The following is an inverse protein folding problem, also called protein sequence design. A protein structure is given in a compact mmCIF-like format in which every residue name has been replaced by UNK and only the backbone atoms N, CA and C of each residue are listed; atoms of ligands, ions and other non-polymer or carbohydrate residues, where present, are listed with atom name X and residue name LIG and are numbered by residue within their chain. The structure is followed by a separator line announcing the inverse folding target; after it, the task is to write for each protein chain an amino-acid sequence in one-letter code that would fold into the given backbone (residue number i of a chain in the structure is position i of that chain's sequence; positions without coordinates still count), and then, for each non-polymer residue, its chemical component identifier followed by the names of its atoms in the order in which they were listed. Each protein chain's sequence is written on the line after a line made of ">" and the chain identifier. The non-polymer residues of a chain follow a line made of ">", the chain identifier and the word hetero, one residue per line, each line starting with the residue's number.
data_IF_819166287885
#
_entry.id   IF_819166287885
#
_cell.length_a   1.000
_cell.length_b   1.000
_cell.length_c   1.000
_cell.angle_alpha   90.00
_cell.angle_beta   90.00
_cell.angle_gamma   90.00
#
_symmetry.space_group_name_H-M   'P 1'
#
loop_
_entity.id
_entity.type
_entity.pdbx_description
1 polymer ?
#
# COMPACT_ATOMS: atom_id res chain seq x y z
N UNK A 1 -10.82 19.50 -7.17
CA UNK A 1 -10.04 19.16 -6.34
C UNK A 1 -9.53 18.34 -6.04
N UNK A 2 -8.55 17.47 -5.53
CA UNK A 2 -8.26 16.37 -4.86
C UNK A 2 -8.35 16.81 -3.52
N UNK A 3 -8.56 16.18 -2.15
CA UNK A 3 -8.83 16.59 -0.73
C UNK A 3 -7.11 16.41 -0.57
N UNK A 4 -7.01 17.87 -0.12
CA UNK A 4 -5.81 18.14 1.05
C UNK A 4 -5.28 16.86 1.75
N UNK A 5 -4.23 15.99 1.75
CA UNK A 5 -3.96 14.74 2.39
C UNK A 5 -3.13 15.39 3.69
N UNK A 6 -3.55 14.81 4.57
CA UNK A 6 -2.89 14.89 6.39
C UNK A 6 -2.53 13.38 6.50
N UNK A 7 -2.11 13.59 8.03
CA UNK A 7 -1.81 12.09 8.48
C UNK A 7 -3.30 11.31 8.96
N UNK A 8 -4.54 11.87 8.75
CA UNK A 8 -5.80 11.31 9.16
C UNK A 8 -6.52 10.70 8.15
N UNK A 9 -6.18 11.62 6.78
CA UNK A 9 -6.85 10.62 5.96
C UNK A 9 -5.72 10.80 4.81
N UNK A 10 -4.53 10.45 4.93
CA UNK A 10 -3.61 9.64 3.85
C UNK A 10 -3.71 8.21 3.69
N UNK A 11 -4.53 7.07 4.31
CA UNK A 11 -4.85 6.28 3.55
C UNK A 11 -6.18 6.37 2.96
N UNK A 12 -5.45 5.57 1.62
CA UNK A 12 -6.55 5.35 0.33
C UNK A 12 -7.08 4.44 0.15
N UNK A 13 -8.74 4.13 0.12
CA UNK A 13 -9.62 2.90 -0.08
C UNK A 13 -9.59 3.28 -2.10
N UNK A 14 -9.71 2.05 -2.73
CA UNK A 14 -10.22 2.20 -4.27
C UNK A 14 -11.63 1.37 -4.00
N UNK A 15 -12.83 2.34 -3.81
CA UNK A 15 -14.09 2.09 -3.47
C UNK A 15 -14.48 0.54 -4.43
N UNK A 16 -14.22 0.85 -5.73
CA UNK A 16 -14.75 -0.31 -6.82
C UNK A 16 -13.71 -2.03 -6.06
N UNK A 17 -12.54 -1.82 -6.13
CA UNK A 17 -12.13 -2.85 -5.19
C UNK A 17 -12.13 -3.75 -3.96
N UNK A 18 -12.35 -2.65 -2.99
CA UNK A 18 -12.30 -2.82 -1.40
C UNK A 18 -13.75 -3.30 -1.47
N UNK A 19 -15.22 -2.72 -1.77
CA UNK A 19 -16.22 -2.46 -1.05
C UNK A 19 -17.28 -2.91 -2.11
N UNK A 20 -16.61 -3.43 -3.36
CA UNK A 20 -17.68 -4.13 -4.79
C UNK A 20 -16.98 -5.46 -4.93
N UNK A 21 -15.88 -5.22 -5.52
CA UNK A 21 -15.36 -6.45 -6.03
C UNK A 21 -14.51 -7.19 -5.00
N UNK A 22 -14.55 -7.60 -3.65
CA UNK A 22 -13.77 -8.32 -2.77
C UNK A 22 -15.01 -8.83 -1.87
N UNK A 23 -16.13 -8.35 -1.82
CA UNK A 23 -17.38 -8.29 -1.25
C UNK A 23 -18.31 -9.81 -2.20
N UNK A 24 -18.26 -8.52 -3.35
CA UNK A 24 -19.13 -10.26 -3.96
C UNK A 24 -18.51 -11.35 -4.67
N UNK A 25 -17.30 -11.24 -4.72
CA UNK A 25 -16.20 -12.78 -4.73
C UNK A 25 -16.93 -13.68 -3.88
N UNK A 26 -16.22 -12.65 -2.34
CA UNK A 26 -16.53 -13.81 -1.32
C UNK A 26 -18.00 -14.36 -1.08
N UNK A 27 -19.26 -13.46 -1.68
CA UNK A 27 -20.60 -13.97 -1.70
C UNK A 27 -20.78 -15.10 -2.50
N UNK A 28 -20.31 -14.73 -3.80
CA UNK A 28 -20.42 -16.13 -4.88
C UNK A 28 -19.56 -17.33 -4.53
N UNK A 29 -18.50 -16.70 -3.72
CA UNK A 29 -18.31 -18.37 -3.27
C UNK A 29 -18.53 -18.95 -2.21
N UNK A 30 -19.31 -18.25 -1.42
CA UNK A 30 -19.71 -18.43 0.21
C UNK A 30 -21.61 -19.07 -0.67
N UNK A 31 -21.90 -18.83 -1.77
CA UNK A 31 -23.09 -19.48 -2.73
C UNK A 31 -22.47 -20.45 -3.39
N UNK A 32 -20.81 -20.66 -4.29
CA UNK A 32 -20.94 -21.79 -5.01
C UNK A 32 -20.98 -22.87 -3.53
N UNK A 33 -19.77 -22.36 -2.66
CA UNK A 33 -19.86 -24.00 -1.28
C UNK A 33 -21.82 -24.15 -0.67
N UNK A 34 -22.15 -23.30 -0.44
CA UNK A 34 -23.24 -23.54 -0.35
C UNK A 34 -24.44 -24.59 -1.33
N UNK A 35 -23.84 -24.00 -2.03
CA UNK A 35 -24.94 -25.30 -3.27
C UNK A 35 -24.08 -26.42 -3.74
N UNK A 36 -22.84 -26.29 -3.34
CA UNK A 36 -21.81 -27.65 -3.49
C UNK A 36 -22.42 -28.67 -2.38
N UNK A 37 -22.55 -27.87 -1.22
CA UNK A 37 -23.36 -28.95 -0.13
C UNK A 37 -24.52 -29.34 -0.48
N UNK A 38 -24.96 -28.77 -0.86
CA UNK A 38 -27.09 -29.50 -0.91
C UNK A 38 -26.86 -30.55 -2.18
N UNK A 39 -25.95 -29.77 -3.03
CA UNK A 39 -26.02 -31.12 -4.50
C UNK A 39 -25.45 -32.13 -4.70
N UNK A 40 -25.89 -33.14 -5.41
CA UNK A 40 -25.54 -34.44 -5.57
C UNK A 40 -25.13 -34.78 -6.50
N UNK A 41 -23.72 -35.91 -6.81
CA UNK A 41 -23.71 -36.52 -8.25
C UNK A 41 -22.33 -34.64 -9.12
N UNK A 42 -22.82 -35.34 -10.01
CA UNK A 42 -21.97 -34.25 -11.15
C UNK A 42 -22.32 -32.55 -10.39
N UNK A 43 -23.89 -32.18 -10.17
CA UNK A 43 -23.66 -30.67 -10.04
C UNK A 43 -22.72 -30.07 -8.73
N UNK A 44 -22.47 -31.31 -7.86
CA UNK A 44 -21.73 -30.81 -6.75
C UNK A 44 -20.70 -30.22 -7.05
N UNK A 45 -19.67 -31.31 -8.21
CA UNK A 45 -18.40 -31.03 -8.75
C UNK A 45 -18.54 -29.60 -9.78
N UNK A 46 -19.29 -29.44 -10.06
CA UNK A 46 -19.65 -27.85 -11.18
C UNK A 46 -19.39 -26.80 -10.16
N UNK A 47 -20.11 -26.87 -8.96
CA UNK A 47 -20.73 -25.87 -7.82
C UNK A 47 -19.09 -25.54 -7.02
N UNK A 48 -18.28 -26.47 -7.08
CA UNK A 48 -17.10 -26.86 -6.19
C UNK A 48 -15.81 -25.96 -7.50
N UNK A 49 -16.12 -26.70 -8.99
CA UNK A 49 -14.99 -25.82 -9.55
C UNK A 49 -15.36 -24.32 -9.97
N UNK A 50 -16.39 -23.94 -9.81
CA UNK A 50 -17.04 -22.71 -10.00
C UNK A 50 -16.38 -21.47 -9.00
N UNK A 51 -16.54 -22.23 -7.33
CA UNK A 51 -15.81 -21.89 -6.27
C UNK A 51 -14.67 -21.58 -6.26
N UNK A 52 -13.89 -22.66 -6.79
CA UNK A 52 -12.49 -22.39 -6.88
C UNK A 52 -12.32 -21.64 -8.10
N UNK A 53 -13.03 -21.37 -9.10
CA UNK A 53 -12.60 -20.58 -10.21
C UNK A 53 -12.56 -18.93 -9.86
N UNK A 54 -13.74 -18.60 -8.70
CA UNK A 54 -14.09 -17.19 -8.17
C UNK A 54 -13.06 -17.22 -7.27
N UNK A 55 -12.21 -18.26 -6.58
CA UNK A 55 -11.25 -18.38 -5.78
C UNK A 55 -9.69 -17.48 -6.10
N UNK A 56 -9.79 -18.56 -7.32
CA UNK A 56 -8.32 -18.22 -8.42
C UNK A 56 -8.19 -16.58 -8.95
N UNK A 57 -9.66 -16.01 -9.69
CA UNK A 57 -9.99 -14.57 -10.00
C UNK A 57 -9.43 -13.86 -8.70
N UNK A 58 -10.10 -13.96 -7.76
CA UNK A 58 -10.27 -13.48 -6.25
C UNK A 58 -8.56 -13.27 -5.81
N UNK A 59 -7.34 -14.33 -6.19
CA UNK A 59 -6.27 -14.38 -5.40
C UNK A 59 -5.28 -14.02 -6.29
N UNK A 60 -5.48 -13.90 -7.92
CA UNK A 60 -4.57 -13.13 -8.89
C UNK A 60 -5.19 -11.85 -8.65
N UNK A 61 -6.35 -11.33 -8.67
CA UNK A 61 -6.76 -9.58 -8.51
C UNK A 61 -5.77 -8.99 -7.22
N UNK A 62 -5.47 -9.96 -5.89
CA UNK A 62 -4.66 -9.96 -4.79
C UNK A 62 -3.62 -9.71 -4.75
N UNK A 63 -3.17 -10.89 -5.53
CA UNK A 63 -1.58 -11.00 -5.83
C UNK A 63 -0.71 -9.48 -6.65
N UNK A 64 -1.67 -9.35 -7.59
CA UNK A 64 -1.56 -8.30 -8.46
C UNK A 64 -1.15 -7.07 -8.18
N UNK A 65 -2.06 -6.56 -7.17
CA UNK A 65 -1.82 -5.52 -5.90
C UNK A 65 -0.91 -5.64 -5.54
N UNK A 66 -0.82 -6.81 -4.31
CA UNK A 66 0.12 -7.01 -3.27
C UNK A 66 1.66 -6.77 -3.95
N UNK A 67 1.75 -7.83 -4.80
CA UNK A 67 3.07 -8.11 -4.78
C UNK A 67 3.47 -7.21 -6.03
N UNK A 68 2.91 -7.42 -7.09
CA UNK A 68 3.63 -5.95 -8.35
C UNK A 68 3.37 -4.66 -7.87
N UNK A 69 2.03 -4.62 -7.75
CA UNK A 69 1.96 -3.01 -7.47
C UNK A 69 2.97 -2.52 -6.15
N UNK A 70 2.49 -2.70 -5.37
CA UNK A 70 3.05 -2.35 -3.83
C UNK A 70 4.52 -2.19 -3.74
N UNK A 71 5.45 -3.71 -4.61
CA UNK A 71 6.64 -3.49 -4.57
C UNK A 71 7.76 -2.49 -5.75
N UNK A 72 6.65 -2.68 -6.66
CA UNK A 72 7.00 -1.50 -7.77
C UNK A 72 7.20 -0.38 -6.94
N UNK A 73 5.43 -0.10 -6.13
CA UNK A 73 5.52 1.87 -5.39
C UNK A 73 6.60 1.51 -4.42
N UNK A 74 7.03 0.65 -3.31
CA UNK A 74 7.83 0.82 -2.59
C UNK A 74 9.32 0.95 -3.22
N UNK A 75 9.70 0.48 -4.38
CA UNK A 75 11.15 0.92 -5.06
C UNK A 75 11.22 1.84 -5.64
N UNK A 76 9.75 2.75 -6.12
CA UNK A 76 9.88 3.81 -6.91
C UNK A 76 9.46 5.11 -5.70
N UNK A 77 9.34 5.12 -4.17
CA UNK A 77 9.34 5.78 -3.35
C UNK A 77 10.89 5.50 -2.61
N UNK A 78 11.58 4.69 -2.39
CA UNK A 78 12.63 4.45 -2.31
C UNK A 78 14.12 5.55 -3.49
N UNK A 79 13.63 5.73 -4.68
CA UNK A 79 14.36 6.22 -5.74
C UNK A 79 14.10 7.75 -5.67
N UNK A 80 12.45 8.35 -5.55
CA UNK A 80 11.91 9.65 -5.14
C UNK A 80 13.03 10.17 -3.84
N UNK A 81 12.82 9.42 -2.78
CA UNK A 81 13.55 9.51 -1.53
C UNK A 81 15.16 10.42 -1.96
N UNK A 82 15.56 9.32 -2.81
CA UNK A 82 17.55 9.39 -2.83
C UNK A 82 17.22 10.84 -4.06
N UNK A 83 16.74 10.54 -4.81
CA UNK A 83 16.44 11.77 -5.91
C UNK A 83 16.22 13.25 -5.06
N UNK A 84 15.25 13.38 -4.13
CA UNK A 84 14.74 14.60 -3.49
C UNK A 84 15.78 15.01 -2.76
N UNK A 85 16.86 13.66 -1.97
CA UNK A 85 17.23 14.51 -1.23
C UNK A 85 18.73 14.98 -1.33
N UNK A 86 19.16 14.07 -2.59
CA UNK A 86 20.11 14.34 -3.14
C UNK A 86 20.17 15.88 -3.84
N UNK A 87 18.86 16.03 -4.87
CA UNK A 87 18.47 17.65 -4.89
C UNK A 87 18.74 18.72 -4.19
N UNK A 88 17.81 18.69 -2.74
CA UNK A 88 18.08 19.32 -2.16
C UNK A 88 19.52 19.51 -1.39
N UNK A 89 20.26 18.42 -0.87
CA UNK A 89 21.84 18.64 -0.16
C UNK A 89 22.76 18.71 -1.07
N UNK A 90 22.22 17.97 -1.77
CA UNK A 90 24.24 17.10 -2.80
C UNK A 90 24.70 16.45 -2.11
N UNK A 91 24.00 15.36 -1.07
CA UNK A 91 24.36 14.18 -0.75
C UNK A 91 23.82 13.50 -1.33
N UNK A 92 24.27 11.83 -1.15
CA UNK A 92 23.79 11.02 -1.31
C UNK A 92 22.71 10.48 0.01
N UNK A 93 21.95 9.73 -0.39
CA UNK A 93 20.18 9.62 0.80
C UNK A 93 21.19 8.04 1.53
N UNK A 94 21.35 7.18 0.96
CA UNK A 94 21.55 5.43 1.03
C UNK A 94 22.35 5.42 2.48
N UNK A 95 23.55 6.76 3.06
CA UNK A 95 24.61 6.53 4.60
C UNK A 95 23.02 6.16 5.41
N UNK A 96 21.60 7.30 5.01
CA UNK A 96 20.77 7.62 5.96
C UNK A 96 19.71 6.37 5.75
N UNK A 97 19.47 5.96 4.67
CA UNK A 97 18.81 5.15 4.09
C UNK A 97 19.27 3.49 4.85
N UNK A 98 20.09 2.97 4.86
CA UNK A 98 20.60 2.08 5.95
C UNK A 98 20.07 2.01 7.03
N UNK A 99 20.05 3.15 7.49
CA UNK A 99 19.60 2.98 9.32
C UNK A 99 18.63 3.58 9.31
N UNK A 100 17.89 3.23 8.47
CA UNK A 100 15.80 3.64 8.08
C UNK A 100 14.87 2.08 8.19
N UNK A 101 14.12 1.66 8.57
CA UNK A 101 12.91 0.95 8.56
C UNK A 101 11.81 1.53 7.10
N UNK A 102 11.88 0.52 6.32
CA UNK A 102 10.59 0.61 5.28
C UNK A 102 9.64 1.38 5.87
N UNK A 103 9.04 1.07 7.24
CA UNK A 103 7.99 2.29 7.75
C UNK A 103 7.96 3.67 7.76
N UNK A 104 9.27 3.95 8.18
CA UNK A 104 9.96 4.98 8.40
C UNK A 104 10.46 5.86 6.72
N UNK A 105 11.05 5.27 5.70
CA UNK A 105 11.07 5.46 4.07
C UNK A 105 9.72 5.86 3.71
N UNK A 106 8.83 5.17 3.92
CA UNK A 106 7.63 5.27 3.58
C UNK A 106 7.00 6.16 4.40
N UNK A 107 7.29 6.75 5.26
CA UNK A 107 6.73 8.37 6.05
C UNK A 107 7.43 9.39 5.65
N UNK A 108 8.91 9.36 5.50
CA UNK A 108 9.22 10.58 5.02
C UNK A 108 9.23 10.99 3.21
N UNK A 109 8.27 9.89 2.71
CA UNK A 109 7.51 10.55 1.34
C UNK A 109 6.56 11.35 1.69
N UNK A 110 6.08 11.92 2.53
CA UNK A 110 4.92 12.72 2.42
C UNK A 110 5.93 14.40 3.28
N UNK A 111 7.02 14.07 3.56
CA UNK A 111 7.49 15.30 4.06
C UNK A 111 8.47 15.76 2.41
N UNK A 112 7.53 17.28 2.52
CA UNK A 112 8.64 18.31 1.50
C UNK A 112 9.96 18.35 1.68
N UNK A 113 10.46 19.04 0.13
CA UNK A 113 11.74 18.96 0.19
C UNK A 113 12.61 20.01 0.88
N UNK A 114 12.00 20.81 1.62
CA UNK A 114 12.42 21.26 2.45
C UNK A 114 12.24 21.49 4.37
N UNK A 115 11.90 19.93 4.22
CA UNK A 115 11.77 19.62 5.51
C UNK A 115 12.82 18.13 5.30
N UNK A 116 12.64 17.75 4.49
CA UNK A 116 13.03 15.99 4.49
C UNK A 116 14.04 15.58 4.89
N UNK A 117 15.52 16.35 4.76
CA UNK A 117 16.56 16.44 5.66
C UNK A 117 16.61 16.23 6.72
N UNK A 118 15.95 17.44 7.48
CA UNK A 118 16.08 17.56 8.73
C UNK A 118 15.27 16.46 9.38
N UNK A 119 14.40 15.84 8.84
CA UNK A 119 12.92 14.92 9.48
C UNK A 119 14.04 13.86 9.36
N UNK A 120 14.69 13.06 7.95
CA UNK A 120 15.41 12.04 8.03
C UNK A 120 16.61 12.19 9.19
N UNK A 121 17.30 13.06 9.43
CA UNK A 121 18.62 13.22 10.07
C UNK A 121 18.11 12.65 11.90
N UNK A 122 17.36 13.39 11.89
CA UNK A 122 16.08 13.45 13.34
C UNK A 122 15.69 11.64 13.37
N UNK A 123 14.65 11.00 12.56
CA UNK A 123 14.19 10.08 12.58
C UNK A 123 15.10 9.13 12.62
N UNK A 124 15.92 9.28 12.42
CA UNK A 124 17.70 8.24 12.75
C UNK A 124 18.23 8.56 13.97
N UNK A 125 18.35 9.80 14.35
CA UNK A 125 18.54 10.48 15.86
C UNK A 125 17.81 9.52 17.30
N UNK A 126 16.55 9.88 16.56
CA UNK A 126 15.43 9.59 17.99
C UNK A 126 15.28 8.75 18.08
N UNK A 127 15.29 7.54 16.85
CA UNK A 127 14.68 6.52 16.60
C UNK A 127 13.23 6.45 16.15
N UNK A 128 13.13 7.12 15.60
CA UNK A 128 11.07 7.65 15.32
C UNK A 128 10.61 6.84 14.76
N UNK A 129 9.08 6.07 15.28
CA UNK A 129 8.28 4.98 14.49
C UNK A 129 8.07 5.95 13.54
N UNK A 130 7.53 5.51 12.10
CA UNK A 130 7.02 5.96 11.15
C UNK A 130 5.71 6.81 11.28
N UNK A 131 4.85 6.36 12.52
CA UNK A 131 3.75 7.39 12.53
C UNK A 131 4.43 8.50 13.15
N UNK A 132 5.08 8.33 14.18
CA UNK A 132 5.85 9.88 14.79
C UNK A 132 6.43 10.53 13.58
N UNK A 133 6.87 10.16 12.65
CA UNK A 133 7.47 10.84 11.65
C UNK A 133 6.23 11.84 10.28
N UNK A 134 5.36 10.67 10.30
CA UNK A 134 3.91 11.31 9.90
C UNK A 134 3.55 12.62 10.38
N UNK A 135 3.34 12.49 11.78
CA UNK A 135 3.03 13.63 12.59
C UNK A 135 3.57 15.09 13.06
N UNK A 136 5.22 14.44 12.80
CA UNK A 136 6.25 15.78 12.83
C UNK A 136 6.38 16.28 11.19
N UNK A 137 5.42 16.08 10.32
CA UNK A 137 6.17 16.71 9.03
C UNK A 137 4.69 18.22 9.33
N UNK A 138 5.33 19.24 9.05
CA UNK A 138 4.46 20.71 8.99
C UNK A 138 3.76 20.69 7.74
N UNK A 139 4.56 20.57 6.35
CA UNK A 139 3.73 20.89 5.37
C UNK A 139 3.31 19.61 4.50
N UNK A 140 2.78 18.80 4.62
CA UNK A 140 2.33 17.21 3.79
C UNK A 140 2.33 17.38 2.25
N UNK A 141 3.26 16.94 1.91
CA UNK A 141 3.27 16.51 0.70
C UNK A 141 2.22 15.22 0.50
N UNK A 142 1.14 15.34 -0.44
CA UNK A 142 0.06 14.74 -0.65
C UNK A 142 0.86 13.27 -1.94
N UNK A 143 0.39 12.16 -1.35
CA UNK A 143 0.58 10.72 -2.25
C UNK A 143 -0.61 10.37 -2.89
N UNK A 144 -1.24 10.92 -4.05
CA UNK A 144 -2.62 10.27 -4.69
C UNK A 144 -2.24 8.99 -5.81
N UNK A 145 -1.00 8.50 -5.94
CA UNK A 145 -0.41 7.59 -6.56
C UNK A 145 -0.60 6.40 -6.16
N UNK A 146 -0.52 6.19 -5.01
CA UNK A 146 -0.52 5.08 -4.46
C UNK A 146 -1.54 4.19 -4.37
N UNK A 147 -1.14 2.73 -4.25
CA UNK A 147 -2.26 1.75 -4.57
C UNK A 147 -2.41 1.03 -3.52
#
# INVERSE_FOLDING_TARGET
>A
MKTVQNYKNHIRWYPPHHFVFYPVMLVLMGLSALHAWYSHGNERYIWIAIGIGFGCLTWVAFMLRQHYALTLQNRLVLLELRCRYFATTGNRFEPIEEQLTDSQLFALRFAPDNELPLLAERAVKENLAGTDIKKAISNWKPDHRRV
#
